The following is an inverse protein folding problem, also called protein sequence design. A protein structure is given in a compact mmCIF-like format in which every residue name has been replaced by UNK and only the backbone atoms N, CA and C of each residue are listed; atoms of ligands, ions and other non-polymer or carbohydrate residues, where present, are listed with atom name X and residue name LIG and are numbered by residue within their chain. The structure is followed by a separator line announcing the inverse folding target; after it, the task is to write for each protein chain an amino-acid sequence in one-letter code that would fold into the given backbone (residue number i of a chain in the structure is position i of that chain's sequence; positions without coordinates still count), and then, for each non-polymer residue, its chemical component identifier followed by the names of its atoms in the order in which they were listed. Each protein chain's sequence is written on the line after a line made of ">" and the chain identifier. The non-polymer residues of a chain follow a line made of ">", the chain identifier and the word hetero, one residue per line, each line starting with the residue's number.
data_IF_675698552566
#
_entry.id   IF_675698552566
#
_cell.length_a   1.000
_cell.length_b   1.000
_cell.length_c   1.000
_cell.angle_alpha   90.00
_cell.angle_beta   90.00
_cell.angle_gamma   90.00
#
_symmetry.space_group_name_H-M   'P 1'
#
loop_
_entity.id
_entity.type
_entity.pdbx_description
1 polymer ?
#
# COMPACT_ATOMS: atom_id res chain seq x y z
N UNK A 1 -4.36 24.84 -11.01
CA UNK A 1 -3.45 23.86 -9.99
C UNK A 1 -3.05 23.23 -11.26
N UNK A 2 -1.75 22.37 -10.53
CA UNK A 2 -0.68 21.61 -11.85
C UNK A 2 -1.11 19.98 -11.41
N UNK A 3 -1.56 18.91 -11.48
CA UNK A 3 -1.41 17.57 -11.20
C UNK A 3 -0.88 16.87 -12.02
N UNK A 4 0.25 16.16 -11.57
CA UNK A 4 1.07 14.73 -12.50
C UNK A 4 -0.01 13.44 -12.63
N UNK A 5 -0.88 13.48 -13.48
CA UNK A 5 -1.18 12.16 -13.41
C UNK A 5 -0.66 11.02 -13.60
N UNK A 6 0.73 11.20 -14.30
CA UNK A 6 1.62 9.66 -14.47
C UNK A 6 2.12 9.84 -13.39
N UNK A 7 2.46 10.83 -12.38
CA UNK A 7 3.62 10.72 -11.30
C UNK A 7 2.14 9.99 -9.70
N UNK A 8 0.93 9.79 -10.20
CA UNK A 8 -0.04 9.79 -9.39
C UNK A 8 -0.24 8.39 -9.89
N UNK A 9 0.01 8.16 -10.78
CA UNK A 9 -0.30 6.95 -11.12
C UNK A 9 0.90 5.53 -11.11
N UNK A 10 2.29 6.56 -11.23
CA UNK A 10 3.64 5.65 -10.89
C UNK A 10 3.73 5.40 -9.48
N UNK A 11 3.11 6.24 -8.53
CA UNK A 11 3.20 6.10 -7.39
C UNK A 11 2.22 5.65 -6.92
N UNK A 12 1.12 5.47 -7.10
CA UNK A 12 -0.05 4.49 -6.73
C UNK A 12 0.36 3.04 -6.73
N UNK A 13 1.22 2.78 -8.51
CA UNK A 13 1.65 1.15 -8.50
C UNK A 13 2.56 1.02 -7.21
N UNK A 14 3.64 1.85 -7.09
CA UNK A 14 4.56 1.87 -6.30
C UNK A 14 4.23 1.17 -4.67
N UNK A 15 2.98 1.86 -4.72
CA UNK A 15 2.23 1.61 -3.25
C UNK A 15 1.77 0.23 -3.42
N UNK A 16 1.04 -0.14 -4.27
CA UNK A 16 0.77 -1.22 -4.24
C UNK A 16 1.96 -2.11 -4.35
N UNK A 17 2.91 -2.52 -4.94
CA UNK A 17 4.09 -2.67 -4.68
C UNK A 17 4.84 -3.33 -3.38
N UNK A 18 4.83 -2.47 -3.22
CA UNK A 18 4.79 -2.07 -1.09
C UNK A 18 4.12 -2.87 -0.36
N UNK A 19 2.79 -2.71 -0.51
CA UNK A 19 2.09 -3.41 -0.20
C UNK A 19 1.95 -5.03 -0.39
N UNK A 20 2.39 -5.48 -1.81
CA UNK A 20 2.75 -7.18 -2.13
C UNK A 20 4.04 -7.48 -1.17
N UNK A 21 5.01 -7.14 -1.24
CA UNK A 21 6.21 -6.79 -0.13
C UNK A 21 5.80 -7.02 1.87
N UNK A 22 4.74 -6.47 1.25
CA UNK A 22 4.63 -6.26 2.96
C UNK A 22 3.71 -7.68 3.19
N UNK A 23 2.95 -8.26 2.12
CA UNK A 23 2.27 -9.61 2.68
C UNK A 23 3.17 -10.16 2.66
N UNK A 24 3.77 -11.02 1.05
CA UNK A 24 4.93 -11.51 1.31
C UNK A 24 5.99 -11.79 2.48
N UNK A 25 6.36 -10.56 3.38
CA UNK A 25 6.96 -10.63 4.43
C UNK A 25 6.20 -10.83 5.63
N UNK A 26 4.72 -11.08 5.32
CA UNK A 26 4.03 -11.60 6.72
C UNK A 26 3.29 -13.06 6.20
N UNK A 27 3.66 -13.64 5.27
CA UNK A 27 3.42 -14.87 4.70
C UNK A 27 4.56 -15.54 5.25
N UNK A 28 6.07 -14.98 4.97
CA UNK A 28 6.95 -15.42 4.94
C UNK A 28 7.92 -15.62 6.35
N UNK A 29 7.28 -14.58 7.16
CA UNK A 29 7.15 -14.93 8.72
C UNK A 29 6.27 -16.04 9.55
N UNK A 30 5.12 -15.99 8.63
CA UNK A 30 4.21 -17.17 9.60
C UNK A 30 4.30 -18.18 9.07
N UNK A 31 5.22 -18.73 8.13
CA UNK A 31 5.47 -20.09 7.97
C UNK A 31 6.00 -20.80 8.96
N UNK A 32 7.01 -19.90 10.02
CA UNK A 32 7.40 -20.64 11.25
C UNK A 32 7.24 -20.53 12.39
N UNK A 33 6.19 -20.90 13.04
CA UNK A 33 5.85 -20.68 14.81
C UNK A 33 6.86 -21.32 14.87
N UNK A 34 7.32 -20.43 15.91
CA UNK A 34 8.19 -20.69 17.12
C UNK A 34 7.36 -22.27 17.90
N UNK A 35 8.50 -23.09 17.99
CA UNK A 35 8.00 -24.07 18.83
C UNK A 35 8.20 -24.19 20.49
N UNK A 36 7.25 -24.55 21.21
CA UNK A 36 7.58 -24.53 22.68
C UNK A 36 8.38 -25.40 23.01
N UNK A 37 9.67 -24.84 24.03
CA UNK A 37 10.98 -25.50 24.23
C UNK A 37 12.25 -25.22 23.03
N UNK A 38 11.56 -24.64 21.90
CA UNK A 38 12.79 -24.71 21.11
C UNK A 38 14.39 -23.88 21.66
N UNK A 39 14.11 -23.32 22.65
CA UNK A 39 15.13 -22.21 23.22
C UNK A 39 15.30 -23.22 24.62
N UNK A 40 15.66 -24.31 25.18
CA UNK A 40 15.33 -24.89 26.05
C UNK A 40 14.24 -25.11 27.77
N UNK A 41 14.33 -25.95 28.19
CA UNK A 41 13.04 -26.25 28.97
C UNK A 41 13.65 -25.63 30.16
N UNK A 42 13.57 -24.41 30.65
CA UNK A 42 13.80 -23.48 31.89
C UNK A 42 13.29 -22.24 31.93
N UNK A 43 13.02 -21.78 32.84
CA UNK A 43 11.77 -20.60 32.91
C UNK A 43 12.23 -19.40 32.20
N UNK A 44 13.83 -19.22 32.01
CA UNK A 44 14.44 -18.07 31.24
C UNK A 44 13.99 -18.43 29.79
N UNK A 45 14.20 -19.94 29.40
CA UNK A 45 13.54 -19.89 27.72
C UNK A 45 12.48 -19.79 27.65
N UNK A 46 11.12 -20.07 28.89
CA UNK A 46 9.92 -20.07 28.53
C UNK A 46 9.33 -18.17 28.49
N UNK A 47 10.29 -17.46 29.14
CA UNK A 47 9.81 -15.92 29.22
C UNK A 47 10.49 -15.67 27.87
N UNK A 48 11.59 -15.89 27.03
CA UNK A 48 12.26 -15.34 25.91
C UNK A 48 11.01 -16.02 24.96
N UNK A 49 11.02 -17.56 24.68
CA UNK A 49 9.63 -17.71 24.33
C UNK A 49 8.66 -17.01 23.79
N UNK A 50 8.05 -16.86 25.13
CA UNK A 50 6.63 -15.71 24.90
C UNK A 50 7.49 -14.28 24.39
N UNK A 51 8.44 -13.76 25.08
CA UNK A 51 8.39 -12.49 24.51
C UNK A 51 8.37 -12.55 22.87
N UNK A 52 9.46 -13.68 22.25
CA UNK A 52 9.74 -13.50 20.41
C UNK A 52 8.29 -14.19 20.05
N UNK A 53 7.92 -15.08 20.48
CA UNK A 53 6.28 -14.92 19.82
C UNK A 53 5.68 -14.44 20.27
N UNK A 54 5.38 -13.16 20.79
CA UNK A 54 4.57 -11.63 21.02
C UNK A 54 5.21 -10.89 19.78
N UNK A 55 6.38 -10.62 19.98
CA UNK A 55 6.72 -10.44 19.22
C UNK A 55 6.93 -10.58 17.22
N UNK A 56 6.74 -11.74 17.13
CA UNK A 56 6.27 -12.54 15.78
C UNK A 56 5.20 -11.70 15.35
N UNK A 57 4.42 -12.62 16.35
CA UNK A 57 2.90 -12.06 16.11
C UNK A 57 2.37 -10.96 15.56
N UNK A 58 2.73 -9.81 16.55
CA UNK A 58 3.23 -7.99 16.55
C UNK A 58 3.27 -8.05 14.70
N UNK A 59 4.58 -8.31 14.43
CA UNK A 59 5.15 -7.98 13.14
C UNK A 59 4.71 -8.61 12.20
N UNK A 60 3.80 -10.08 12.23
CA UNK A 60 2.43 -10.31 11.17
C UNK A 60 1.88 -9.37 11.25
N UNK A 61 0.94 -9.00 12.09
CA UNK A 61 -0.05 -7.66 12.21
C UNK A 61 0.24 -6.70 11.80
N UNK A 62 1.54 -5.97 11.95
CA UNK A 62 1.90 -4.83 11.14
C UNK A 62 1.96 -5.11 9.86
N UNK A 63 3.01 -6.37 9.73
CA UNK A 63 3.08 -6.06 7.81
C UNK A 63 1.55 -6.27 7.19
N UNK A 64 0.72 -7.18 7.87
CA UNK A 64 -0.61 -7.40 7.41
C UNK A 64 -1.09 -5.62 7.25
N UNK A 65 -1.51 -4.92 8.30
CA UNK A 65 -1.83 -3.47 8.69
C UNK A 65 -1.26 -2.42 7.17
N UNK A 66 0.26 -2.61 6.87
CA UNK A 66 1.01 -2.35 5.96
C UNK A 66 0.36 -2.58 4.61
N UNK A 67 0.30 -3.96 4.36
CA UNK A 67 -0.21 -3.88 3.18
C UNK A 67 -1.86 -3.44 2.96
N UNK A 68 -2.62 -3.56 3.86
CA UNK A 68 -4.17 -2.81 3.65
C UNK A 68 -3.80 -1.15 3.14
N UNK A 69 -3.03 -0.77 3.88
CA UNK A 69 -2.75 1.35 4.20
C UNK A 69 -2.29 1.07 2.65
N UNK A 70 -1.40 0.54 2.51
CA UNK A 70 -0.36 0.81 1.02
C UNK A 70 -1.73 0.50 0.07
N UNK A 71 -2.15 -0.76 -0.19
CA UNK A 71 -2.93 -0.91 -1.40
C UNK A 71 -4.01 0.26 -1.70
N UNK A 72 -4.46 0.14 -0.71
CA UNK A 72 -5.87 1.51 -0.19
C UNK A 72 -5.31 2.90 -0.77
N UNK A 73 -3.82 3.30 -0.82
CA UNK A 73 -3.17 4.18 -0.89
C UNK A 73 -2.88 4.36 -2.36
N UNK A 74 -2.71 3.05 -2.70
CA UNK A 74 -2.52 2.96 -4.49
C UNK A 74 -3.28 3.12 -5.00
N UNK A 75 -4.74 2.63 -5.04
CA UNK A 75 -6.31 2.48 -5.16
C UNK A 75 -6.74 4.01 -5.50
N UNK A 76 -6.22 4.63 -4.38
CA UNK A 76 -6.84 6.26 -4.40
C UNK A 76 -5.58 6.91 -5.31
N UNK A 77 -4.62 6.78 -5.07
CA UNK A 77 -3.70 7.48 -6.37
C UNK A 77 -4.04 7.06 -7.92
N UNK A 78 -4.22 5.68 -7.74
CA UNK A 78 -5.13 5.55 -9.08
C UNK A 78 -6.70 6.18 -9.78
N UNK A 79 -7.01 6.53 -8.96
CA UNK A 79 -8.90 7.50 -8.83
C UNK A 79 -7.95 8.69 -8.67
N UNK A 80 -7.22 9.16 -8.36
CA UNK A 80 -6.56 10.46 -8.63
C UNK A 80 -6.43 10.63 -9.76
N UNK A 81 -5.59 9.91 -10.02
CA UNK A 81 -4.92 10.54 -11.66
C UNK A 81 -6.37 10.46 -12.49
N UNK A 82 -6.90 9.08 -12.71
CA UNK A 82 -7.90 9.22 -13.83
C UNK A 82 -9.08 10.07 -13.86
N UNK A 83 -8.99 10.76 -12.33
CA UNK A 83 -10.29 11.67 -12.19
C UNK A 83 -9.59 13.16 -12.41
N UNK A 84 -8.43 13.18 -12.71
CA UNK A 84 -7.73 14.71 -12.84
C UNK A 84 -7.49 14.70 -14.51
N UNK A 85 -6.86 13.01 -15.41
CA UNK A 85 -6.67 13.24 -16.79
C UNK A 85 -8.40 13.84 -17.08
N UNK A 86 -9.70 13.11 -16.50
CA UNK A 86 -11.04 13.18 -16.91
C UNK A 86 -11.32 14.74 -16.97
N UNK A 87 -10.84 15.26 -15.77
CA UNK A 87 -11.22 17.13 -15.80
C UNK A 87 -10.29 17.41 -16.88
N UNK A 88 -9.16 17.61 -17.06
CA UNK A 88 -8.20 18.38 -17.92
C UNK A 88 -8.71 17.48 -19.31
N UNK A 89 -8.93 16.25 -19.73
CA UNK A 89 -9.94 16.18 -20.94
C UNK A 89 -11.50 17.14 -21.57
N UNK A 90 -12.26 16.98 -20.44
CA UNK A 90 -13.39 17.90 -20.41
C UNK A 90 -12.96 19.14 -20.48
N UNK A 91 -11.83 20.05 -19.65
CA UNK A 91 -12.16 21.15 -19.83
C UNK A 91 -11.35 21.61 -21.23
N UNK A 92 -10.67 20.85 -21.69
CA UNK A 92 -9.90 20.71 -23.17
C UNK A 92 -11.39 21.00 -24.20
N UNK A 93 -12.01 19.83 -23.66
CA UNK A 93 -12.91 20.49 -24.50
C UNK A 93 -14.03 21.76 -24.76
N UNK A 94 -14.16 22.06 -23.67
CA UNK A 94 -14.57 22.84 -23.23
C UNK A 94 -14.12 24.21 -23.88
N UNK A 95 -12.67 24.36 -23.93
CA UNK A 95 -12.35 25.39 -24.58
C UNK A 95 -12.21 25.03 -25.69
N UNK A 96 -12.03 24.69 -26.57
CA UNK A 96 -12.18 24.02 -27.73
C UNK A 96 -13.49 24.85 -28.44
N UNK A 97 -14.66 24.26 -27.62
CA UNK A 97 -16.25 24.81 -28.41
C UNK A 97 -16.37 25.81 -27.89
N UNK A 98 -15.87 26.86 -26.89
CA UNK A 98 -15.87 27.94 -26.78
C UNK A 98 -14.69 29.02 -27.75
N UNK A 99 -13.40 28.56 -28.29
CA UNK A 99 -12.98 29.36 -29.16
C UNK A 99 -13.62 29.32 -30.61
N UNK A 100 -14.30 27.90 -31.04
CA UNK A 100 -15.39 27.41 -32.51
C UNK A 100 -16.69 28.82 -32.49
N UNK A 101 -17.14 29.05 -31.49
CA UNK A 101 -18.07 29.77 -31.25
C UNK A 101 -17.64 31.60 -31.17
N UNK A 102 -16.31 31.69 -30.93
CA UNK A 102 -16.21 33.09 -30.92
C UNK A 102 -15.47 33.60 -32.30
N UNK A 103 -15.42 32.26 -32.99
CA UNK A 103 -14.80 32.48 -34.62
C UNK A 103 -15.99 32.93 -35.77
N UNK A 104 -17.15 33.24 -35.19
CA UNK A 104 -18.32 33.33 -36.58
C UNK A 104 -18.68 34.66 -36.42
#
# INVERSE_FOLDING_TARGET
>A
MFVDADLLHSGGGESHRAGDYAQDGADRLSRGPLMSEMFGAFAAADAFHDAVNSAHSQHVRSLQAHREALAGLGSKAYLAAAGFTDMDDRNAAALLAVRWSSGT
#
